data_IF_664746268284
#
_entry.id   IF_664746268284
#
_cell.length_a   1.000
_cell.length_b   1.000
_cell.length_c   1.000
_cell.angle_alpha   90.00
_cell.angle_beta   90.00
_cell.angle_gamma   90.00
#
_symmetry.space_group_name_H-M   'P 1'
#
loop_
_entity.id
_entity.type
_entity.pdbx_description
1 polymer ?
#
# COMPACT_ATOMS: atom_id res chain seq x y z
N UNK A 1 -33.39 -0.86 23.09
CA UNK A 1 -32.65 -2.45 22.44
C UNK A 1 -31.56 -2.84 23.30
N UNK A 2 -31.15 -3.76 23.69
CA UNK A 2 -29.96 -4.39 24.13
C UNK A 2 -28.66 -3.57 23.52
N UNK A 3 -27.72 -3.56 24.40
CA UNK A 3 -26.51 -2.52 24.07
C UNK A 3 -25.36 -3.70 24.48
N UNK A 4 -25.01 -4.54 23.70
CA UNK A 4 -24.06 -5.88 24.36
C UNK A 4 -22.49 -4.86 24.60
N UNK A 5 -22.40 -3.90 24.12
CA UNK A 5 -21.25 -3.53 24.22
C UNK A 5 -21.06 -2.91 25.65
N UNK A 6 -21.51 -3.22 26.80
CA UNK A 6 -22.22 -3.23 28.35
C UNK A 6 -21.47 -4.53 29.01
N UNK A 7 -21.61 -5.47 28.30
CA UNK A 7 -21.58 -6.82 28.87
C UNK A 7 -20.23 -7.51 28.81
N UNK A 8 -18.91 -6.77 28.06
CA UNK A 8 -17.62 -7.68 27.91
C UNK A 8 -17.80 -9.01 27.16
N UNK A 9 -16.61 -9.31 27.01
CA UNK A 9 -15.92 -10.41 26.57
C UNK A 9 -16.56 -11.65 26.83
N UNK A 10 -17.29 -11.52 27.62
CA UNK A 10 -17.58 -13.30 28.58
C UNK A 10 -19.15 -13.81 27.55
N UNK A 11 -19.25 -12.95 26.59
CA UNK A 11 -21.04 -13.56 26.23
C UNK A 11 -20.66 -14.39 24.82
N UNK A 12 -19.50 -14.38 24.36
CA UNK A 12 -19.32 -15.17 22.83
C UNK A 12 -17.68 -15.72 23.33
N UNK A 13 -18.02 -16.84 22.71
CA UNK A 13 -16.47 -17.13 22.61
C UNK A 13 -16.11 -17.17 20.74
N UNK A 14 -14.68 -16.97 20.23
CA UNK A 14 -14.59 -17.44 18.95
C UNK A 14 -13.18 -17.92 19.05
N UNK A 15 -13.25 -19.00 17.89
CA UNK A 15 -12.12 -20.14 17.47
C UNK A 15 -11.91 -19.77 16.25
N UNK A 16 -10.77 -20.04 15.48
CA UNK A 16 -10.30 -20.29 13.96
C UNK A 16 -9.42 -21.90 13.62
N UNK A 17 -10.39 -22.40 13.28
CA UNK A 17 -9.55 -23.51 12.59
C UNK A 17 -8.54 -23.31 11.80
N UNK A 18 -7.86 -24.22 11.39
CA UNK A 18 -6.63 -24.21 10.37
C UNK A 18 -6.95 -24.10 9.21
N UNK A 19 -7.83 -24.84 8.76
CA UNK A 19 -8.99 -24.22 7.59
C UNK A 19 -9.23 -22.87 7.17
N UNK A 20 -8.93 -21.80 7.84
CA UNK A 20 -10.14 -20.57 8.31
C UNK A 20 -11.09 -20.37 8.25
N UNK A 21 -11.73 -21.52 8.83
CA UNK A 21 -12.89 -21.27 9.57
C UNK A 21 -13.44 -20.99 11.21
N UNK A 22 -14.16 -20.15 10.79
CA UNK A 22 -14.47 -19.21 12.32
C UNK A 22 -15.25 -19.19 12.67
N UNK A 23 -15.63 -19.89 13.95
CA UNK A 23 -16.94 -20.72 14.92
C UNK A 23 -16.71 -19.42 16.11
N UNK A 24 -18.11 -19.01 15.86
CA UNK A 24 -18.53 -17.77 17.38
C UNK A 24 -19.62 -18.51 18.00
N UNK A 25 -19.84 -18.76 19.25
CA UNK A 25 -20.46 -19.21 20.29
C UNK A 25 -20.79 -18.90 21.16
N UNK A 26 -22.25 -18.35 21.76
CA UNK A 26 -22.74 -17.79 22.48
C UNK A 26 -22.83 -18.99 23.98
N UNK A 27 -22.45 -17.95 24.58
CA UNK A 27 -21.76 -18.79 26.01
C UNK A 27 -23.03 -18.79 27.23
N UNK A 28 -22.97 -19.59 28.26
CA UNK A 28 -23.96 -19.67 28.86
C UNK A 28 -24.82 -18.23 29.84
N UNK A 29 -23.73 -17.14 29.80
CA UNK A 29 -23.94 -15.44 30.35
C UNK A 29 -24.42 -14.93 29.23
N UNK A 30 -24.61 -15.43 27.72
CA UNK A 30 -25.59 -14.76 26.98
C UNK A 30 -27.13 -15.22 27.17
N UNK A 31 -26.93 -16.75 26.78
CA UNK A 31 -28.29 -17.67 26.73
C UNK A 31 -28.95 -16.96 28.14
N UNK A 32 -28.64 -16.79 29.22
CA UNK A 32 -29.19 -16.48 30.18
C UNK A 32 -29.32 -15.24 30.45
N UNK A 33 -29.07 -13.77 29.95
CA UNK A 33 -29.59 -12.73 29.80
C UNK A 33 -30.33 -12.17 28.56
N UNK A 34 -30.49 -13.11 27.59
CA UNK A 34 -31.51 -13.24 26.37
C UNK A 34 -32.96 -14.05 27.34
N UNK A 35 -32.38 -14.81 27.85
CA UNK A 35 -34.07 -15.67 28.46
C UNK A 35 -34.49 -14.30 29.55
N UNK A 36 -33.73 -14.12 30.32
CA UNK A 36 -34.08 -12.87 31.15
C UNK A 36 -35.21 -11.55 30.38
N UNK A 37 -34.68 -11.26 29.15
CA UNK A 37 -35.67 -10.63 28.29
C UNK A 37 -36.48 -11.18 27.14
N UNK A 38 -37.93 -11.11 27.28
CA UNK A 38 -38.68 -11.87 26.69
C UNK A 38 -39.44 -10.83 25.91
N UNK A 39 -39.41 -9.36 26.36
CA UNK A 39 -39.75 -8.49 25.51
C UNK A 39 -39.31 -7.93 24.40
N UNK A 40 -38.38 -8.12 24.24
CA UNK A 40 -37.42 -7.48 23.32
C UNK A 40 -36.48 -8.55 22.19
N UNK A 41 -36.67 -8.44 21.14
CA UNK A 41 -35.69 -9.34 19.92
C UNK A 41 -34.01 -8.90 20.02
N UNK A 42 -33.13 -10.10 20.41
CA UNK A 42 -31.99 -9.91 21.11
C UNK A 42 -31.01 -10.12 19.81
N UNK A 43 -30.29 -8.93 18.44
CA UNK A 43 -29.48 -9.36 17.87
C UNK A 43 -28.26 -9.31 18.12
N UNK A 44 -27.38 -10.12 17.74
CA UNK A 44 -25.24 -9.73 17.67
C UNK A 44 -24.96 -9.71 16.41
N UNK A 45 -23.66 -9.35 16.42
CA UNK A 45 -23.44 -9.40 14.81
C UNK A 45 -21.94 -9.69 15.25
N UNK A 46 -21.17 -10.30 14.75
CA UNK A 46 -19.74 -10.87 14.46
C UNK A 46 -19.12 -10.43 13.34
N UNK A 47 -17.93 -9.57 13.92
CA UNK A 47 -16.86 -8.68 13.37
C UNK A 47 -15.70 -9.65 13.08
N UNK A 48 -15.23 -10.54 11.66
CA UNK A 48 -13.89 -10.74 11.36
C UNK A 48 -13.17 -9.76 10.82
N UNK A 49 -11.93 -9.88 11.12
CA UNK A 49 -10.79 -8.89 10.70
C UNK A 49 -9.93 -10.20 10.21
N UNK A 50 -9.56 -9.98 8.90
CA UNK A 50 -8.72 -10.95 7.91
C UNK A 50 -7.99 -9.89 7.41
N UNK A 51 -6.76 -11.04 7.13
CA UNK A 51 -5.79 -9.90 6.60
C UNK A 51 -5.19 -11.18 5.66
N UNK A 52 -5.23 -9.89 4.28
CA UNK A 52 -5.33 -10.98 2.99
C UNK A 52 -4.05 -11.04 2.89
N UNK A 53 -4.13 -12.43 2.01
CA UNK A 53 -2.93 -12.93 1.95
C UNK A 53 -2.27 -13.06 0.18
N UNK A 54 -3.17 -13.07 -0.31
CA UNK A 54 -2.95 -12.77 -2.19
C UNK A 54 -4.28 -11.88 -2.44
N UNK A 55 -3.97 -11.56 -3.77
CA UNK A 55 -4.98 -11.23 -4.73
C UNK A 55 -6.14 -12.15 -5.07
N UNK A 56 -7.13 -12.14 -5.20
CA UNK A 56 -8.29 -12.83 -5.72
C UNK A 56 -9.26 -11.92 -6.47
N UNK A 57 -9.71 -12.65 -7.27
CA UNK A 57 -10.73 -11.75 -8.25
C UNK A 57 -12.17 -12.17 -7.55
N UNK A 58 -12.37 -13.19 -6.52
CA UNK A 58 -14.01 -13.19 -5.69
C UNK A 58 -12.76 -14.26 -5.00
N UNK A 59 -13.97 -13.76 -3.92
CA UNK A 59 -13.54 -14.72 -2.59
C UNK A 59 -15.15 -14.42 -2.04
N UNK A 60 -15.82 -15.80 -2.18
CA UNK A 60 -17.48 -16.15 -1.26
C UNK A 60 -17.26 -15.95 0.26
N UNK A 61 -18.11 -15.15 0.62
CA UNK A 61 -18.01 -15.60 2.28
C UNK A 61 -19.90 -15.71 2.50
N UNK A 62 -20.21 -16.32 3.13
CA UNK A 62 -20.94 -16.92 3.84
C UNK A 62 -20.97 -17.69 5.14
N UNK A 63 -22.21 -17.69 6.01
CA UNK A 63 -22.01 -18.35 7.52
C UNK A 63 -23.31 -19.01 7.55
N UNK A 64 -23.44 -20.33 8.23
CA UNK A 64 -24.23 -20.84 9.30
C UNK A 64 -24.62 -20.92 10.38
N UNK A 65 -25.97 -20.55 10.54
CA UNK A 65 -26.03 -20.04 11.86
C UNK A 65 -26.75 -21.32 12.47
N UNK A 66 -26.56 -21.91 13.85
CA UNK A 66 -27.16 -23.18 14.07
C UNK A 66 -28.13 -22.98 15.62
N UNK A 67 -29.58 -23.15 15.51
CA UNK A 67 -30.16 -22.80 16.78
C UNK A 67 -30.95 -23.64 16.72
N UNK A 68 -31.18 -24.39 17.85
CA UNK A 68 -32.05 -25.60 18.30
C UNK A 68 -31.99 -26.86 17.41
N UNK A 69 -30.84 -27.24 17.30
CA UNK A 69 -30.35 -28.39 16.47
C UNK A 69 -30.95 -27.77 14.56
N UNK A 70 -31.21 -26.67 14.35
CA UNK A 70 -31.53 -26.09 13.54
C UNK A 70 -30.23 -25.81 12.18
N UNK A 71 -29.86 -26.04 11.71
CA UNK A 71 -29.17 -24.86 10.56
C UNK A 71 -29.46 -24.20 9.45
N UNK A 72 -29.42 -22.75 9.30
CA UNK A 72 -29.57 -21.68 8.30
C UNK A 72 -28.13 -21.06 7.92
N UNK A 73 -28.47 -21.11 6.73
CA UNK A 73 -27.28 -20.84 5.65
C UNK A 73 -27.63 -19.51 5.37
N UNK A 74 -26.64 -18.68 5.53
CA UNK A 74 -26.83 -16.98 5.11
C UNK A 74 -26.74 -17.06 3.88
N UNK A 75 -27.09 -16.28 2.94
CA UNK A 75 -26.74 -15.68 1.36
C UNK A 75 -25.14 -15.75 1.62
N UNK A 76 -24.96 -16.17 0.08
CA UNK A 76 -23.51 -15.91 -0.35
C UNK A 76 -23.13 -13.87 -0.61
N UNK A 77 -22.33 -13.66 -0.03
CA UNK A 77 -21.58 -12.52 -0.13
C UNK A 77 -20.17 -12.36 -1.10
N UNK A 78 -19.65 -11.80 -1.49
CA UNK A 78 -18.45 -11.59 -2.81
C UNK A 78 -17.97 -10.48 -2.45
N UNK A 79 -16.56 -10.97 -2.15
CA UNK A 79 -15.22 -9.71 -2.11
C UNK A 79 -14.52 -10.11 -3.16
N UNK A 80 -13.99 -8.98 -3.53
CA UNK A 80 -12.84 -8.81 -4.61
C UNK A 80 -11.52 -8.26 -3.88
N UNK A 81 -10.62 -8.10 -4.23
CA UNK A 81 -9.15 -7.51 -3.98
C UNK A 81 -8.83 -6.82 -4.94
N UNK A 82 -8.95 -5.37 -5.25
CA UNK A 82 -8.25 -4.79 -6.15
C UNK A 82 -7.39 -4.58 -6.80
N UNK A 83 -7.37 -4.91 -7.57
CA UNK A 83 -5.84 -4.65 -8.68
C UNK A 83 -4.94 -3.45 -8.54
N UNK A 84 -4.18 -2.97 -7.46
CA UNK A 84 -3.26 -2.28 -6.97
C UNK A 84 -1.67 -2.33 -7.61
N UNK A 85 -1.52 -3.35 -8.71
CA UNK A 85 -0.08 -3.85 -8.44
C UNK A 85 0.86 -2.23 -8.40
N UNK A 86 1.54 -2.68 -7.62
CA UNK A 86 2.45 -1.35 -7.08
C UNK A 86 3.45 -1.69 -8.34
N UNK A 87 4.06 -0.01 -8.59
CA UNK A 87 5.02 0.12 -9.46
C UNK A 87 5.64 1.26 -9.30
N UNK A 88 6.88 1.46 -9.62
CA UNK A 88 7.67 2.96 -9.83
C UNK A 88 8.47 3.02 -11.07
N UNK A 89 8.74 4.01 -11.61
CA UNK A 89 9.49 4.56 -12.86
C UNK A 89 10.62 5.18 -12.15
N UNK A 90 11.80 5.29 -12.77
CA UNK A 90 12.83 6.35 -12.53
C UNK A 90 13.18 7.06 -13.85
N UNK A 91 13.44 7.79 -14.04
CA UNK A 91 13.90 8.89 -14.82
C UNK A 91 15.27 9.59 -14.33
N UNK A 92 16.42 9.46 -15.05
CA UNK A 92 17.47 9.83 -14.75
C UNK A 92 18.22 11.13 -16.04
N UNK A 93 18.08 12.18 -15.77
CA UNK A 93 18.30 13.30 -17.05
C UNK A 93 19.73 14.02 -16.37
N UNK A 94 19.95 15.05 -17.35
CA UNK A 94 20.90 16.10 -16.97
C UNK A 94 20.00 17.35 -16.71
N UNK A 95 19.89 18.18 -15.89
CA UNK A 95 19.15 19.15 -15.37
C UNK A 95 19.58 20.53 -16.54
N UNK A 96 20.59 20.80 -17.48
CA UNK A 96 20.86 21.52 -18.61
C UNK A 96 19.86 20.73 -19.70
N UNK A 97 19.78 19.77 -19.76
CA UNK A 97 19.07 19.30 -21.35
C UNK A 97 17.60 19.39 -20.76
N UNK A 98 17.46 19.51 -19.97
CA UNK A 98 15.55 18.90 -19.39
C UNK A 98 15.37 17.16 -19.52
N UNK A 99 14.22 16.70 -19.13
CA UNK A 99 13.94 15.68 -19.25
C UNK A 99 13.61 14.55 -20.35
N UNK A 100 13.63 15.93 -21.65
CA UNK A 100 13.27 14.86 -23.14
C UNK A 100 15.07 14.47 -23.42
N UNK A 101 15.74 15.40 -23.43
CA UNK A 101 16.98 15.71 -24.38
C UNK A 101 17.85 15.46 -23.19
N UNK A 102 18.06 15.03 -21.89
CA UNK A 102 18.84 14.43 -20.94
C UNK A 102 18.97 13.42 -20.59
N UNK A 103 17.92 13.09 -21.26
CA UNK A 103 17.80 10.87 -21.07
C UNK A 103 19.14 10.70 -22.07
N UNK A 104 19.67 10.36 -21.17
CA UNK A 104 21.24 9.47 -22.12
C UNK A 104 21.58 7.88 -21.89
N UNK A 105 20.13 7.46 -22.34
CA UNK A 105 20.16 5.58 -22.43
C UNK A 105 21.26 5.26 -23.23
N UNK A 106 21.63 5.58 -24.44
CA UNK A 106 22.25 4.83 -25.24
C UNK A 106 23.89 5.59 -25.79
N UNK A 107 25.23 5.24 -25.71
CA UNK A 107 26.43 5.44 -24.84
C UNK A 107 26.65 6.88 -26.69
N UNK A 108 25.81 6.85 -28.24
CA UNK A 108 25.35 7.26 -28.73
C UNK A 108 25.50 8.67 -28.64
N UNK A 109 23.93 8.64 -27.58
CA UNK A 109 23.57 10.01 -26.98
C UNK A 109 24.32 10.69 -25.61
N UNK A 110 25.07 9.82 -25.63
CA UNK A 110 26.22 11.14 -24.32
C UNK A 110 26.68 12.02 -24.61
N UNK A 111 26.51 12.80 -23.09
CA UNK A 111 26.70 13.86 -22.99
C UNK A 111 28.46 14.71 -22.94
N UNK A 112 29.08 15.13 -23.81
CA UNK A 112 29.79 16.23 -23.48
C UNK A 112 29.88 17.06 -22.54
N UNK A 113 30.29 16.86 -21.13
CA UNK A 113 30.66 17.65 -20.38
C UNK A 113 31.45 19.10 -20.76
N UNK A 114 31.08 20.07 -20.28
CA UNK A 114 31.42 21.24 -20.56
C UNK A 114 32.08 22.25 -19.19
N UNK A 115 33.01 21.29 -18.29
CA UNK A 115 33.17 21.90 -16.40
C UNK A 115 33.78 20.27 -16.02
N UNK A 116 33.86 20.67 -14.96
CA UNK A 116 34.08 19.91 -13.43
C UNK A 116 32.91 19.01 -13.15
N UNK A 117 31.57 19.64 -13.39
CA UNK A 117 30.34 19.41 -12.71
C UNK A 117 29.67 19.34 -13.77
N UNK A 118 27.98 18.52 -13.49
CA UNK A 118 26.87 18.36 -14.13
C UNK A 118 25.91 18.20 -12.57
N UNK A 119 24.74 18.73 -12.88
CA UNK A 119 23.84 18.55 -11.98
C UNK A 119 22.89 17.33 -12.74
N UNK A 120 22.56 16.10 -12.38
CA UNK A 120 21.70 15.57 -12.64
C UNK A 120 19.87 15.32 -11.95
N UNK A 121 19.08 15.14 -12.41
CA UNK A 121 18.21 15.22 -11.83
C UNK A 121 17.43 13.45 -11.86
N UNK A 122 17.02 13.44 -10.84
CA UNK A 122 15.93 11.42 -10.82
C UNK A 122 14.46 11.83 -10.50
N UNK A 123 13.28 11.61 -11.54
CA UNK A 123 12.29 11.79 -11.65
C UNK A 123 11.88 10.82 -11.18
N UNK A 124 11.14 10.14 -10.74
CA UNK A 124 10.81 9.60 -9.40
C UNK A 124 8.64 9.25 -9.69
N UNK A 125 8.76 8.51 -10.36
CA UNK A 125 7.08 8.43 -10.56
C UNK A 125 6.32 7.35 -10.18
N UNK A 126 5.25 7.47 -9.32
CA UNK A 126 4.49 6.64 -9.29
C UNK A 126 3.53 5.77 -10.01
N UNK A 127 4.26 4.78 -10.67
CA UNK A 127 3.25 3.94 -12.10
C UNK A 127 2.06 3.07 -11.82
N UNK A 128 2.36 2.78 -10.07
CA UNK A 128 1.31 1.65 -9.73
C UNK A 128 -0.22 1.47 -10.52
N UNK A 129 -0.82 0.63 -10.72
CA UNK A 129 -1.74 0.23 -11.54
C UNK A 129 -3.05 0.69 -10.72
N UNK A 130 -3.92 1.52 -10.99
CA UNK A 130 -5.10 2.22 -10.50
C UNK A 130 -6.03 1.40 -10.80
N UNK A 131 -7.41 0.31 -9.59
CA UNK A 131 -8.66 -0.48 -9.68
C UNK A 131 -9.74 0.21 -10.25
N UNK A 132 -9.80 -0.34 -11.84
CA UNK A 132 -10.77 0.82 -12.54
C UNK A 132 -12.13 1.12 -11.68
N UNK A 133 -12.28 0.22 -10.58
CA UNK A 133 -13.88 -0.12 -10.09
C UNK A 133 -13.72 0.99 -8.69
N UNK A 134 -12.78 1.13 -8.11
CA UNK A 134 -12.54 1.58 -6.68
C UNK A 134 -11.83 3.25 -6.95
N UNK A 135 -11.31 3.47 -8.11
CA UNK A 135 -10.26 4.20 -8.58
C UNK A 135 -8.94 4.45 -7.80
N UNK A 136 -8.83 3.46 -6.76
CA UNK A 136 -7.43 3.32 -5.55
C UNK A 136 -6.52 2.54 -6.50
N UNK A 137 -5.31 3.11 -5.76
CA UNK A 137 -3.91 2.23 -6.41
C UNK A 137 -3.02 2.67 -4.96
N UNK A 138 -2.42 1.76 -5.08
CA UNK A 138 -0.83 1.93 -4.22
C UNK A 138 0.04 3.13 -4.45
N UNK A 139 0.08 3.66 -3.00
CA UNK A 139 1.16 4.94 -2.70
C UNK A 139 2.50 5.04 -2.09
N UNK A 140 3.01 5.70 -2.48
CA UNK A 140 4.46 5.72 -1.80
C UNK A 140 4.42 6.73 -0.81
N UNK A 141 5.26 6.77 0.30
CA UNK A 141 5.86 7.96 1.17
C UNK A 141 6.96 8.38 0.58
N UNK A 142 7.14 9.19 -0.03
CA UNK A 142 8.85 10.07 -0.64
C UNK A 142 9.66 9.58 0.37
N UNK A 143 9.58 9.62 1.77
CA UNK A 143 10.92 9.37 2.70
C UNK A 143 11.53 7.95 3.23
N UNK A 144 10.06 7.30 2.40
CA UNK A 144 10.71 5.55 2.31
C UNK A 144 11.02 5.22 0.95
N UNK A 145 11.28 6.39 0.41
CA UNK A 145 12.04 5.58 -1.00
C UNK A 145 13.66 5.92 -0.92
N UNK A 146 14.11 5.14 -1.34
CA UNK A 146 15.75 4.70 -0.84
C UNK A 146 16.21 4.65 -2.77
N UNK A 147 16.94 5.89 -3.22
CA UNK A 147 17.58 6.00 -4.53
C UNK A 147 18.77 5.89 -4.68
N UNK A 148 19.43 4.73 -5.13
CA UNK A 148 20.72 4.93 -5.25
C UNK A 148 21.47 5.39 -6.68
N UNK A 149 22.52 5.72 -7.16
CA UNK A 149 23.09 5.73 -8.06
C UNK A 149 24.65 5.19 -8.09
N UNK A 150 25.19 4.53 -9.20
CA UNK A 150 25.94 3.70 -8.53
C UNK A 150 27.27 3.70 -10.03
N UNK A 151 28.20 4.03 -10.22
CA UNK A 151 28.88 4.04 -11.42
C UNK A 151 29.16 2.74 -11.48
N UNK A 152 29.13 2.40 -13.37
CA UNK A 152 29.28 1.11 -14.24
C UNK A 152 30.28 0.73 -14.34
N UNK A 153 30.71 2.20 -15.25
CA UNK A 153 32.33 2.11 -15.74
C UNK A 153 32.63 3.63 -16.02
N UNK A 154 33.97 3.91 -16.11
CA UNK A 154 34.54 5.15 -16.14
C UNK A 154 34.48 5.77 -14.68
N UNK A 155 34.93 6.89 -14.64
CA UNK A 155 35.25 7.71 -13.40
C UNK A 155 34.27 8.83 -13.01
N UNK A 156 33.69 9.35 -11.49
CA UNK A 156 33.14 10.25 -11.52
C UNK A 156 31.83 9.55 -10.25
N UNK A 157 31.38 10.13 -9.69
CA UNK A 157 30.43 9.76 -9.19
C UNK A 157 28.89 10.68 -8.96
N UNK A 158 27.48 10.56 -8.74
CA UNK A 158 26.92 11.52 -8.02
C UNK A 158 26.89 11.98 -6.99
N UNK A 159 26.97 12.82 -6.54
CA UNK A 159 26.91 13.35 -5.00
C UNK A 159 25.86 14.56 -4.43
N UNK A 160 25.89 15.04 -3.53
CA UNK A 160 25.18 15.91 -3.14
C UNK A 160 23.61 15.70 -3.25
N UNK A 161 22.77 14.82 -2.87
CA UNK A 161 21.23 14.53 -3.47
C UNK A 161 20.82 15.47 -2.66
N UNK A 162 20.09 16.23 -3.39
CA UNK A 162 19.12 17.54 -2.88
C UNK A 162 17.46 16.69 -2.66
N UNK A 163 16.34 17.01 -2.01
CA UNK A 163 15.65 16.46 -2.13
C UNK A 163 14.16 17.44 -1.68
N UNK A 164 13.26 17.39 -2.91
CA UNK A 164 12.40 19.14 -2.62
C UNK A 164 11.94 18.91 -1.17
N UNK A 165 11.37 20.34 -0.78
CA UNK A 165 10.53 20.82 0.56
C UNK A 165 9.50 19.70 0.56
N UNK A 166 9.38 19.78 1.83
CA UNK A 166 8.48 18.61 2.14
C UNK A 166 8.23 17.04 1.84
N UNK A 167 9.41 16.68 1.84
CA UNK A 167 9.79 15.30 1.63
C UNK A 167 9.76 14.53 2.46
N UNK A 168 9.71 14.90 4.00
CA UNK A 168 9.42 13.77 4.93
C UNK A 168 7.72 13.79 5.24
N UNK A 169 7.21 14.26 4.33
CA UNK A 169 5.47 14.10 4.26
C UNK A 169 5.13 14.40 3.22
N UNK A 170 5.83 13.89 1.86
CA UNK A 170 5.20 13.72 0.49
C UNK A 170 4.79 12.37 0.29
N UNK A 171 3.79 12.24 -0.04
CA UNK A 171 2.51 11.10 -0.88
C UNK A 171 2.58 11.10 -2.27
N UNK A 172 3.22 10.06 -2.93
CA UNK A 172 3.10 9.82 -3.79
C UNK A 172 1.84 9.01 -4.41
N UNK A 173 0.73 9.63 -4.73
CA UNK A 173 -0.09 8.44 -5.53
C UNK A 173 -0.07 8.20 -7.10
N UNK A 174 -0.67 7.29 -7.29
CA UNK A 174 -0.68 6.65 -9.21
C UNK A 174 -0.34 7.85 -10.20
N UNK A 175 0.48 8.31 -10.20
CA UNK A 175 0.58 9.38 -12.11
C UNK A 175 1.32 10.40 -11.37
N UNK A 176 1.51 10.50 -10.15
CA UNK A 176 2.27 11.90 -9.00
C UNK A 176 4.16 11.44 -9.38
N UNK A 177 4.69 12.60 -9.43
CA UNK A 177 6.00 12.22 -9.27
C UNK A 177 6.80 13.29 -8.47
N UNK A 178 7.99 12.90 -8.47
CA UNK A 178 8.98 13.54 -7.77
C UNK A 178 10.40 13.62 -8.10
N UNK A 179 11.18 15.09 -7.87
CA UNK A 179 12.50 14.65 -8.62
C UNK A 179 13.51 15.18 -7.56
N UNK A 180 14.12 14.42 -7.56
CA UNK A 180 15.31 14.50 -6.21
C UNK A 180 16.63 14.93 -7.57
N UNK A 181 17.80 16.26 -7.31
CA UNK A 181 18.76 16.79 -8.04
C UNK A 181 20.20 16.06 -7.19
N UNK A 182 20.87 15.74 -8.00
CA UNK A 182 22.61 15.10 -7.47
C UNK A 182 23.63 16.24 -8.58
N UNK A 183 24.56 16.22 -7.75
CA UNK A 183 25.91 16.83 -8.65
C UNK A 183 27.15 15.51 -9.16
N UNK A 184 26.86 15.25 -10.69
CA UNK A 184 28.12 14.04 -10.60
C UNK A 184 29.66 15.13 -10.79
N UNK A 185 30.36 14.50 -10.21
CA UNK A 185 31.91 15.37 -9.81
C UNK A 185 32.76 14.02 -10.59
N UNK A 186 34.09 14.65 -10.43
CA UNK A 186 35.20 13.42 -10.35
C UNK A 186 35.24 13.35 -12.10
N UNK A 187 34.81 13.61 -13.13
CA UNK A 187 34.79 13.01 -14.44
C UNK A 187 35.82 14.29 -14.92
N UNK A 188 37.29 13.87 -15.29
CA UNK A 188 38.21 14.45 -15.74
C UNK A 188 38.26 14.92 -17.32
N UNK A 189 38.64 15.54 -17.80
CA UNK A 189 38.73 16.15 -19.42
C UNK A 189 38.78 14.03 -20.49
N UNK A 190 38.42 14.42 -21.31
CA UNK A 190 38.81 13.16 -21.84
C UNK A 190 38.10 11.43 -20.78
N UNK A 191 37.50 12.07 -19.64
CA UNK A 191 37.21 10.58 -18.90
C UNK A 191 35.54 9.97 -19.37
N UNK A 192 35.46 9.26 -19.39
CA UNK A 192 34.06 8.43 -19.24
C UNK A 192 33.59 8.05 -18.41
N UNK A 193 32.23 8.62 -17.79
CA UNK A 193 30.96 7.98 -16.85
C UNK A 193 30.43 7.43 -17.35
N UNK A 194 29.52 6.28 -17.11
CA UNK A 194 28.48 5.31 -17.17
C UNK A 194 28.36 4.79 -15.41
N UNK A 195 26.74 4.92 -15.39
CA UNK A 195 26.00 5.04 -13.89
C UNK A 195 24.79 4.14 -14.12
N UNK A 196 24.10 4.10 -13.19
CA UNK A 196 22.71 3.61 -12.81
C UNK A 196 22.18 3.75 -11.90
N UNK A 197 21.22 4.33 -11.93
CA UNK A 197 20.18 4.64 -10.92
C UNK A 197 18.95 3.85 -10.63
N UNK A 198 18.84 3.53 -9.80
CA UNK A 198 17.65 2.44 -8.77
C UNK A 198 17.08 3.22 -7.97
N UNK A 199 15.49 3.01 -7.75
CA UNK A 199 14.93 3.68 -6.57
C UNK A 199 13.97 2.35 -6.09
N UNK A 200 13.85 2.29 -4.81
CA UNK A 200 13.29 1.28 -3.96
C UNK A 200 12.13 1.68 -3.24
N UNK A 201 10.68 0.97 -2.63
CA UNK A 201 10.26 2.06 -2.03
C UNK A 201 8.63 0.44 -1.44
N UNK A 202 8.49 1.15 -0.42
CA UNK A 202 7.11 0.27 0.13
C UNK A 202 6.20 0.97 -0.20
N UNK A 203 5.27 0.17 -1.18
CA UNK A 203 4.34 0.45 -1.11
C UNK A 203 3.00 0.63 0.36
N UNK A 204 2.21 1.48 -0.31
CA UNK A 204 1.15 1.37 0.70
C UNK A 204 -0.39 1.38 -0.07
N UNK A 205 -0.93 0.78 0.48
CA UNK A 205 -2.72 1.16 0.15
C UNK A 205 -3.58 1.47 1.23
N UNK A 206 -4.24 2.66 1.22
CA UNK A 206 -5.60 2.09 2.01
C UNK A 206 -6.48 1.71 1.72
N UNK A 207 -6.84 0.75 2.79
CA UNK A 207 -8.02 -0.05 2.59
C UNK A 207 -8.88 0.40 4.16
N UNK A 208 -9.82 1.10 3.34
CA UNK A 208 -10.68 1.96 3.84
C UNK A 208 -11.81 0.58 4.43
N UNK A 209 -12.08 0.30 5.92
CA UNK A 209 -12.95 -0.68 6.45
C UNK A 209 -14.30 0.96 6.54
N UNK A 210 -14.83 0.78 5.79
CA UNK A 210 -16.11 1.19 5.76
C UNK A 210 -17.14 0.56 6.59
N UNK A 211 -17.11 0.50 8.04
CA UNK A 211 -18.34 -0.02 9.13
C UNK A 211 -19.79 1.03 8.44
N UNK A 212 -20.67 -0.17 7.69
CA UNK A 212 -21.84 0.26 7.44
C UNK A 212 -23.01 1.20 8.69
N UNK A 213 -21.99 0.64 10.10
CA UNK A 213 -22.93 0.89 11.56
C UNK A 213 -22.55 2.08 11.85
N UNK A 214 -21.39 2.61 11.67
CA UNK A 214 -20.64 4.25 12.23
C UNK A 214 -19.66 3.96 13.12
N UNK A 215 -19.16 2.81 13.43
CA UNK A 215 -17.53 2.33 13.86
C UNK A 215 -16.52 3.28 13.16
N UNK A 216 -15.41 3.55 13.78
CA UNK A 216 -14.33 4.10 13.28
C UNK A 216 -13.65 3.37 12.17
N UNK A 217 -13.31 4.03 11.15
CA UNK A 217 -12.57 3.89 9.93
C UNK A 217 -11.23 3.42 10.79
N UNK A 218 -11.16 2.35 10.74
CA UNK A 218 -9.18 1.52 10.67
C UNK A 218 -8.43 1.79 9.18
N UNK A 219 -7.51 2.79 9.45
CA UNK A 219 -6.70 3.01 8.34
C UNK A 219 -6.19 2.52 8.87
N UNK A 220 -5.47 1.38 9.06
CA UNK A 220 -4.54 0.23 9.00
C UNK A 220 -4.08 0.11 7.47
N UNK A 221 -2.51 0.89 7.13
CA UNK A 221 -2.10 0.86 6.04
C UNK A 221 -1.65 -0.60 5.71
N UNK A 222 -2.14 -1.18 4.60
CA UNK A 222 -1.42 -2.93 4.64
C UNK A 222 -0.31 -2.94 4.01
N UNK A 223 0.93 -3.33 4.28
CA UNK A 223 1.59 -3.17 3.58
C UNK A 223 1.97 -4.35 2.90
N UNK A 224 2.20 -4.00 1.36
CA UNK A 224 2.35 -5.75 0.36
C UNK A 224 3.56 -6.04 0.70
#
# INVERSE_FOLDING_TARGET
GFDGSKFGGDLFTAAADANGVVTVEATEAYRTLVSADNEHEAGWRAYIQCKRLKVSDRVENRFTEYFNDKEFESNIVWTRTPDMTPSLHLEKYDVKSGEKLGDRDDVKDALKMDGDSLEIAFKITNTSKVDDSTGEGAWFQAKDLKLADGTIAGIGKVEDLKYPAGWDTLVLKPGESVTVTGTLTGVSEGGKHTDRAKVTGTPLVECPVTDQFGGQQSTDGNQT
#
